data_IF_149008053597
#
_entry.id   IF_149008053597
#
_cell.length_a   1.000
_cell.length_b   1.000
_cell.length_c   1.000
_cell.angle_alpha   90.00
_cell.angle_beta   90.00
_cell.angle_gamma   90.00
#
_symmetry.space_group_name_H-M   'P 1'
#
loop_
_entity.id
_entity.type
_entity.pdbx_description
1 polymer ?
#
# COMPACT_ATOMS: atom_id res chain seq x y z
N UNK A 1 24.61 -21.10 14.84
CA UNK A 1 25.18 -20.42 13.96
C UNK A 1 24.74 -19.06 14.34
N UNK A 2 25.90 -18.32 14.00
CA UNK A 2 25.30 -16.73 13.11
C UNK A 2 24.02 -16.21 12.39
N UNK A 3 23.46 -15.64 12.15
CA UNK A 3 22.12 -15.61 11.88
C UNK A 3 22.91 -14.67 10.31
N UNK A 4 22.12 -15.08 9.16
CA UNK A 4 23.24 -14.74 7.94
C UNK A 4 22.38 -13.24 7.84
N UNK A 5 23.66 -12.94 7.51
CA UNK A 5 24.20 -11.03 7.25
C UNK A 5 23.32 -10.68 5.86
N UNK A 6 23.13 -9.30 6.10
CA UNK A 6 22.19 -8.93 5.21
C UNK A 6 22.86 -8.90 3.68
N UNK A 7 23.52 -8.61 3.99
CA UNK A 7 24.75 -8.69 2.52
C UNK A 7 24.82 -10.48 2.27
N UNK A 8 24.71 -11.26 3.03
CA UNK A 8 24.57 -12.63 2.44
C UNK A 8 23.71 -13.24 1.69
N UNK A 9 22.22 -12.45 2.21
CA UNK A 9 20.78 -12.90 1.74
C UNK A 9 20.96 -12.15 0.76
N UNK A 10 21.58 -10.59 0.68
CA UNK A 10 21.12 -10.07 -0.72
C UNK A 10 22.24 -10.92 -2.02
N UNK A 11 23.19 -11.68 -1.54
CA UNK A 11 24.20 -12.48 -2.58
C UNK A 11 23.14 -13.26 -3.24
N UNK A 12 21.87 -13.88 -2.28
CA UNK A 12 21.19 -15.05 -2.50
C UNK A 12 19.93 -14.62 -3.47
N UNK A 13 19.45 -13.42 -2.82
CA UNK A 13 18.41 -13.03 -3.58
C UNK A 13 19.22 -12.57 -4.99
N UNK A 14 20.09 -11.87 -5.74
CA UNK A 14 21.00 -11.05 -6.57
C UNK A 14 19.99 -11.46 -8.16
N UNK A 15 20.30 -13.14 -7.96
CA UNK A 15 19.62 -13.80 -9.07
C UNK A 15 18.23 -13.59 -9.35
N UNK A 16 17.32 -13.45 -8.36
CA UNK A 16 16.01 -12.85 -8.20
C UNK A 16 15.34 -11.50 -8.66
N UNK A 17 16.29 -11.26 -7.70
CA UNK A 17 16.14 -9.14 -8.21
C UNK A 17 16.14 -9.04 -9.74
N UNK A 18 17.22 -9.72 -10.16
CA UNK A 18 18.06 -9.22 -11.50
C UNK A 18 16.94 -10.04 -12.71
N UNK A 19 16.43 -10.62 -12.96
CA UNK A 19 15.34 -11.78 -13.20
C UNK A 19 14.37 -10.60 -14.24
N UNK A 20 14.26 -10.26 -15.52
CA UNK A 20 13.51 -9.91 -16.21
C UNK A 20 12.00 -9.63 -15.78
N UNK A 21 11.65 -8.47 -15.88
CA UNK A 21 10.04 -8.63 -15.27
C UNK A 21 9.91 -8.06 -13.39
N UNK A 22 10.88 -8.41 -12.79
CA UNK A 22 10.27 -8.43 -11.39
C UNK A 22 10.69 -7.29 -10.46
N UNK A 23 11.47 -6.11 -11.23
CA UNK A 23 11.70 -5.12 -11.06
C UNK A 23 11.40 -4.13 -12.10
N UNK A 24 10.29 -3.18 -12.18
CA UNK A 24 10.26 -1.85 -13.15
C UNK A 24 11.06 -1.20 -13.07
N UNK A 25 11.63 -0.20 -13.95
CA UNK A 25 12.44 0.97 -13.97
C UNK A 25 11.75 1.52 -13.03
N UNK A 26 10.52 2.01 -12.60
CA UNK A 26 10.16 3.20 -12.16
C UNK A 26 10.27 2.77 -10.59
N UNK A 27 10.37 1.04 -10.27
CA UNK A 27 10.82 0.67 -9.07
C UNK A 27 11.56 1.34 -8.39
N UNK A 28 12.77 0.78 -9.75
CA UNK A 28 14.59 0.99 -9.36
C UNK A 28 14.36 2.30 -8.83
N UNK A 29 14.08 3.57 -9.74
CA UNK A 29 14.32 4.46 -9.73
C UNK A 29 14.04 4.95 -8.39
N UNK A 30 12.72 4.71 -7.91
CA UNK A 30 12.01 4.80 -6.48
C UNK A 30 12.80 4.54 -5.28
N UNK A 31 13.43 3.26 -5.05
CA UNK A 31 14.75 2.03 -4.46
C UNK A 31 15.66 3.35 -4.64
N UNK A 32 16.61 3.80 -5.40
CA UNK A 32 17.73 4.21 -5.48
C UNK A 32 17.74 6.24 -5.29
N UNK A 33 16.49 6.39 -5.26
CA UNK A 33 15.91 7.79 -4.70
C UNK A 33 16.03 7.81 -2.84
N UNK A 34 15.23 6.43 -2.42
CA UNK A 34 14.86 6.49 -1.48
C UNK A 34 16.67 5.79 -0.38
N UNK A 35 17.22 5.53 -1.32
CA UNK A 35 18.51 5.59 -0.57
C UNK A 35 19.39 6.44 -0.86
N UNK A 36 19.39 7.47 -1.56
CA UNK A 36 20.22 8.36 -1.56
C UNK A 36 19.46 9.65 -0.94
N UNK A 37 17.96 9.55 -0.54
CA UNK A 37 17.54 11.12 -0.13
C UNK A 37 17.16 10.74 1.76
N UNK A 38 16.83 9.37 2.20
CA UNK A 38 16.73 9.09 3.60
C UNK A 38 17.81 8.36 4.08
N UNK A 39 17.58 9.24 5.30
CA UNK A 39 18.63 8.53 6.15
C UNK A 39 18.42 7.41 6.81
N UNK A 40 19.81 6.52 7.08
CA UNK A 40 21.04 7.05 6.97
C UNK A 40 21.24 7.18 5.11
N UNK A 41 21.88 8.49 4.61
CA UNK A 41 22.28 8.23 3.08
C UNK A 41 23.57 7.43 2.71
N UNK A 42 22.83 5.82 1.77
CA UNK A 42 23.43 5.55 1.67
C UNK A 42 24.38 5.61 0.01
N UNK A 43 23.36 6.39 -0.94
CA UNK A 43 23.83 6.31 -2.15
C UNK A 43 24.65 7.90 -2.40
N UNK A 44 25.47 8.34 -2.75
CA UNK A 44 25.51 10.01 -3.00
C UNK A 44 25.05 10.37 -4.00
N UNK A 45 24.84 11.74 -4.35
CA UNK A 45 23.93 12.30 -5.46
C UNK A 45 24.65 11.79 -6.67
N UNK A 46 26.10 11.35 -6.56
CA UNK A 46 26.63 10.80 -8.30
C UNK A 46 26.37 9.67 -7.86
N UNK A 47 26.30 8.97 -7.19
CA UNK A 47 25.90 7.27 -7.92
C UNK A 47 24.58 7.40 -8.41
N UNK A 48 23.66 7.84 -7.59
CA UNK A 48 22.61 7.83 -7.46
C UNK A 48 22.08 8.31 -8.86
N UNK A 49 22.81 9.43 -9.75
CA UNK A 49 22.50 9.24 -11.25
C UNK A 49 23.00 8.65 -11.94
N UNK A 50 24.46 8.17 -11.32
CA UNK A 50 24.95 7.00 -12.32
C UNK A 50 23.65 5.63 -12.44
N UNK A 51 23.21 5.36 -11.23
CA UNK A 51 22.59 4.30 -11.15
C UNK A 51 20.99 4.48 -12.15
N UNK A 52 20.72 5.95 -12.01
CA UNK A 52 19.32 6.18 -12.86
C UNK A 52 19.42 6.48 -14.15
N UNK A 53 20.62 6.38 -14.81
CA UNK A 53 21.16 6.75 -16.38
C UNK A 53 20.31 5.80 -17.10
N UNK A 54 19.38 6.08 -18.06
CA UNK A 54 18.09 5.64 -18.94
C UNK A 54 19.12 5.13 -20.10
N UNK A 55 19.99 5.53 -20.76
CA UNK A 55 21.21 4.96 -21.49
C UNK A 55 21.44 4.05 -21.53
N UNK A 56 21.65 3.30 -19.99
CA UNK A 56 22.32 1.76 -19.49
C UNK A 56 20.98 0.73 -19.37
N UNK A 57 20.80 -0.02 -19.79
CA UNK A 57 20.35 -1.35 -19.61
C UNK A 57 19.17 -1.36 -17.81
N UNK A 58 18.20 -1.52 -17.80
CA UNK A 58 17.79 -1.69 -16.30
C UNK A 58 18.17 -2.98 -15.67
N UNK A 59 18.66 -4.14 -15.79
CA UNK A 59 19.39 -5.27 -15.36
C UNK A 59 20.90 -5.00 -14.89
N UNK A 60 21.61 -4.50 -15.97
CA UNK A 60 23.22 -3.81 -15.70
C UNK A 60 23.33 -2.74 -14.29
N UNK A 61 22.05 -2.00 -14.89
CA UNK A 61 21.80 -0.90 -13.41
C UNK A 61 21.66 -1.56 -11.87
N UNK A 62 20.84 -2.45 -12.29
CA UNK A 62 20.70 -3.46 -11.36
C UNK A 62 21.62 -3.92 -10.42
N UNK A 63 21.86 -5.01 -11.46
CA UNK A 63 23.42 -5.64 -10.89
C UNK A 63 24.63 -5.02 -10.36
N UNK A 64 25.08 -4.21 -10.88
CA UNK A 64 25.61 -2.87 -10.24
C UNK A 64 25.39 -2.23 -9.25
N UNK A 65 24.14 -1.46 -9.62
CA UNK A 65 24.03 -1.50 -7.54
C UNK A 65 23.78 -2.10 -6.57
N UNK A 66 23.21 -3.75 -6.70
CA UNK A 66 23.74 -4.57 -6.03
C UNK A 66 25.03 -4.65 -5.52
N UNK A 67 26.12 -5.15 -6.88
CA UNK A 67 27.36 -5.28 -6.31
C UNK A 67 27.93 -3.99 -5.69
N UNK A 68 27.26 -2.49 -5.89
CA UNK A 68 28.09 -1.33 -5.19
C UNK A 68 27.61 -2.17 -3.49
N UNK A 69 26.39 -1.86 -3.16
CA UNK A 69 26.08 -1.71 -1.92
C UNK A 69 26.47 -3.07 -0.96
N UNK A 70 26.69 -4.42 -1.68
CA UNK A 70 27.81 -5.54 -1.44
C UNK A 70 28.64 -5.16 -0.69
N UNK A 71 29.48 -4.41 -1.68
CA UNK A 71 31.08 -4.02 -1.55
C UNK A 71 30.76 -2.99 -0.13
N UNK A 72 30.05 -2.01 -0.08
CA UNK A 72 29.88 -0.91 1.01
C UNK A 72 29.84 -1.44 2.34
N UNK A 73 28.74 -2.72 2.26
CA UNK A 73 28.92 -3.43 3.74
C UNK A 73 27.44 -4.04 3.91
N UNK A 74 27.11 -4.22 5.54
CA UNK A 74 25.97 -4.91 5.56
C UNK A 74 24.60 -3.70 5.95
N UNK A 75 25.64 -2.67 6.37
CA UNK A 75 24.34 -1.17 6.50
C UNK A 75 23.16 -1.23 5.09
N UNK A 76 24.27 -0.77 4.42
CA UNK A 76 23.41 -0.76 3.11
C UNK A 76 22.91 -1.80 2.55
N UNK A 77 23.10 -2.72 2.49
CA UNK A 77 22.59 -4.09 2.16
C UNK A 77 20.92 -4.25 3.11
N UNK A 78 21.00 -3.69 4.51
CA UNK A 78 19.76 -3.33 4.89
C UNK A 78 18.78 -2.03 4.62
N UNK A 79 19.34 -1.61 4.26
CA UNK A 79 18.65 -0.20 3.84
C UNK A 79 18.38 -0.59 2.56
N UNK A 80 18.79 -1.65 2.11
CA UNK A 80 18.39 -1.98 0.55
C UNK A 80 16.55 -2.75 0.72
N UNK A 81 16.90 -3.42 1.85
CA UNK A 81 15.39 -4.13 2.24
C UNK A 81 14.83 -3.53 2.31
N UNK A 82 14.84 -2.70 3.49
CA UNK A 82 13.76 -1.24 3.77
C UNK A 82 13.21 -0.80 2.68
N UNK A 83 14.13 -0.06 1.82
CA UNK A 83 13.64 0.40 0.68
C UNK A 83 12.81 -0.29 -0.21
N UNK A 84 13.27 -1.54 -0.63
CA UNK A 84 12.54 -2.80 -1.48
C UNK A 84 11.09 -3.17 -0.90
N UNK A 85 10.91 -2.99 0.63
CA UNK A 85 9.69 -3.21 1.68
C UNK A 85 8.92 -2.03 1.51
N UNK A 86 9.47 -0.85 1.57
CA UNK A 86 8.56 0.30 1.31
C UNK A 86 7.53 0.34 -0.01
N UNK A 87 8.56 0.14 -1.08
CA UNK A 87 8.26 0.56 -2.54
C UNK A 87 7.38 -0.82 -3.30
N UNK A 88 7.85 -2.25 -2.91
CA UNK A 88 7.17 -3.63 -3.27
C UNK A 88 7.31 -4.35 -2.75
N UNK A 89 6.93 -4.55 -1.46
CA UNK A 89 6.16 -5.28 -0.65
C UNK A 89 5.88 -6.92 -0.87
N UNK A 90 5.07 -6.78 -1.98
CA UNK A 90 4.70 -8.03 -2.38
C UNK A 90 6.34 -8.94 -3.21
N UNK A 91 7.22 -8.47 -3.60
CA UNK A 91 8.33 -8.48 -4.17
C UNK A 91 9.43 -8.90 -3.00
N UNK A 92 9.26 -8.24 -1.80
CA UNK A 92 10.01 -8.38 -0.79
C UNK A 92 9.66 -10.19 0.29
N UNK A 93 8.72 -10.03 0.24
CA UNK A 93 7.41 -11.19 1.04
C UNK A 93 8.08 -12.42 0.06
N UNK A 94 7.77 -12.09 -1.22
CA UNK A 94 8.52 -13.55 -2.31
C UNK A 94 10.32 -13.94 -2.16
N UNK A 95 10.98 -13.16 -1.37
CA UNK A 95 12.47 -12.89 -1.83
C UNK A 95 12.90 -14.83 -1.16
N UNK A 96 13.80 -15.09 -1.99
CA UNK A 96 14.22 -16.82 -1.54
C UNK A 96 14.69 -16.55 -0.41
N UNK A 97 15.78 -15.38 0.41
CA UNK A 97 15.94 -15.79 1.92
C UNK A 97 15.44 -15.36 2.83
N UNK A 98 13.83 -14.79 2.71
CA UNK A 98 12.92 -14.79 3.55
C UNK A 98 11.82 -16.23 3.20
N UNK A 99 11.87 -17.04 2.28
CA UNK A 99 11.32 -18.22 2.20
C UNK A 99 12.10 -19.32 3.17
N UNK A 100 13.35 -19.51 2.86
CA UNK A 100 13.65 -20.43 3.52
C UNK A 100 14.10 -20.40 5.43
N UNK A 101 13.89 -19.41 5.54
CA UNK A 101 13.39 -19.16 7.09
C UNK A 101 11.95 -19.25 7.54
N UNK A 102 10.97 -19.40 6.98
CA UNK A 102 9.90 -19.89 7.15
C UNK A 102 9.80 -21.13 7.34
N UNK A 103 10.25 -22.24 6.43
CA UNK A 103 10.75 -23.76 6.18
C UNK A 103 10.99 -24.37 7.15
N UNK A 104 11.80 -23.57 8.28
CA UNK A 104 12.65 -24.37 9.13
C UNK A 104 11.45 -24.36 10.70
N UNK A 105 10.61 -23.67 10.44
CA UNK A 105 9.18 -23.34 11.84
C UNK A 105 8.05 -24.16 11.11
N UNK A 106 7.88 -24.52 9.83
CA UNK A 106 6.92 -25.53 9.32
C UNK A 106 6.80 -26.85 8.56
N UNK A 107 6.88 -28.17 9.51
CA UNK A 107 5.93 -29.06 8.69
C UNK A 107 5.32 -28.65 7.80
N UNK A 108 5.02 -28.88 6.44
CA UNK A 108 4.37 -28.69 5.52
C UNK A 108 3.28 -28.19 5.45
N UNK A 109 2.48 -27.01 4.41
CA UNK A 109 2.07 -26.93 3.68
C UNK A 109 2.18 -26.32 2.24
N UNK A 110 1.92 -26.72 1.13
CA UNK A 110 1.78 -26.46 0.02
C UNK A 110 0.64 -25.44 -0.19
N UNK A 111 0.78 -24.00 -0.34
CA UNK A 111 -0.18 -23.65 -1.21
C UNK A 111 0.13 -23.35 -2.89
N UNK A 112 -0.16 -23.61 -3.49
CA UNK A 112 -1.15 -23.44 -5.00
C UNK A 112 -1.87 -22.05 -5.08
N UNK A 113 -2.43 -21.77 -4.02
CA UNK A 113 -3.76 -21.32 -4.05
C UNK A 113 -3.43 -19.80 -3.45
N UNK A 114 -2.52 -19.15 -3.84
CA UNK A 114 -2.63 -17.53 -3.56
C UNK A 114 -4.35 -16.66 -3.38
N UNK A 115 -5.30 -16.86 -3.06
CA UNK A 115 -6.47 -16.28 -3.18
C UNK A 115 -6.12 -15.24 -2.50
N UNK A 116 -6.63 -13.96 -3.50
CA UNK A 116 -6.44 -12.35 -3.28
C UNK A 116 -6.55 -12.06 -1.85
N UNK A 117 -5.58 -11.85 -1.04
CA UNK A 117 -5.67 -10.91 -0.31
C UNK A 117 -5.73 -10.00 0.05
N UNK A 118 -6.77 -8.95 -0.16
CA UNK A 118 -7.34 -8.11 0.07
C UNK A 118 -8.42 -8.12 1.40
N UNK A 119 -7.53 -7.22 2.37
CA UNK A 119 -8.19 -6.73 3.70
C UNK A 119 -8.15 -7.88 5.12
N UNK A 120 -6.97 -7.71 5.92
CA UNK A 120 -7.29 -8.38 6.55
C UNK A 120 -8.10 -7.33 8.11
N UNK A 121 -8.79 -6.74 7.23
CA UNK A 121 -10.25 -6.72 7.64
C UNK A 121 -11.54 -7.52 7.28
N UNK A 122 -11.73 -8.78 7.25
CA UNK A 122 -12.41 -9.35 6.79
C UNK A 122 -13.30 -9.34 6.48
N UNK A 123 -14.57 -9.64 5.36
CA UNK A 123 -15.25 -9.69 5.03
C UNK A 123 -17.11 -9.05 6.07
N UNK A 124 -16.69 -9.62 7.18
CA UNK A 124 -17.62 -8.75 8.39
C UNK A 124 -17.44 -7.31 8.44
N UNK A 125 -16.52 -6.89 8.34
CA UNK A 125 -16.86 -5.47 8.59
C UNK A 125 -17.96 -4.38 7.37
N UNK A 126 -17.56 -5.31 6.12
CA UNK A 126 -18.15 -4.92 4.87
C UNK A 126 -19.94 -5.03 5.01
N UNK A 127 -20.02 -6.53 5.36
CA UNK A 127 -21.48 -6.92 6.41
C UNK A 127 -21.99 -6.50 7.11
N UNK A 128 -21.09 -5.85 8.33
CA UNK A 128 -21.96 -5.05 9.18
C UNK A 128 -21.94 -3.82 8.95
N UNK A 129 -21.36 -3.14 8.39
CA UNK A 129 -21.89 -1.71 7.81
C UNK A 129 -22.54 -1.72 6.61
N UNK A 130 -22.47 -2.53 5.83
CA UNK A 130 -23.95 -2.73 5.11
C UNK A 130 -25.07 -3.18 5.95
N UNK A 131 -25.15 -4.45 6.72
CA UNK A 131 -26.27 -4.45 7.62
C UNK A 131 -26.52 -3.07 8.57
N UNK A 132 -25.69 -2.39 8.76
CA UNK A 132 -26.53 -1.04 9.94
C UNK A 132 -27.08 -0.18 8.61
N UNK A 133 -26.75 -0.12 7.88
CA UNK A 133 -26.66 1.36 6.47
C UNK A 133 -28.08 0.55 5.77
N UNK A 134 -28.67 -0.78 5.86
CA UNK A 134 -29.90 -1.76 5.19
C UNK A 134 -31.09 -1.33 6.53
N UNK A 135 -30.14 -1.61 7.95
CA UNK A 135 -31.33 -1.55 8.41
C UNK A 135 -31.55 -0.31 8.86
N UNK A 136 -30.95 0.54 8.76
CA UNK A 136 -31.45 1.68 8.85
C UNK A 136 -32.62 2.49 7.96
N UNK A 137 -32.19 1.99 6.59
CA UNK A 137 -32.64 2.78 5.13
C UNK A 137 -34.16 1.73 5.62
N UNK A 138 -34.44 0.84 6.11
CA UNK A 138 -35.65 0.02 6.43
C UNK A 138 -36.42 0.47 7.35
N UNK A 139 -35.57 0.57 8.86
CA UNK A 139 -35.76 1.06 9.68
C UNK A 139 -36.96 3.01 8.83
N UNK A 140 -35.95 3.86 8.27
CA UNK A 140 -36.53 5.02 8.03
C UNK A 140 -37.98 5.08 6.72
N UNK A 141 -37.32 3.49 5.59
CA UNK A 141 -38.80 3.59 4.94
C UNK A 141 -40.32 2.76 5.79
N UNK A 142 -39.58 2.37 6.40
CA UNK A 142 -41.23 1.56 7.32
C UNK A 142 -41.53 2.59 8.84
N UNK A 143 -40.82 3.67 8.99
CA UNK A 143 -41.74 4.74 9.83
C UNK A 143 -41.73 5.96 9.35
N UNK A 144 -41.03 6.08 7.82
CA UNK A 144 -41.69 7.40 7.88
C UNK A 144 -42.92 7.13 6.89
N UNK A 145 -43.45 5.71 6.45
CA UNK A 145 -44.80 5.66 6.07
C UNK A 145 -45.62 5.62 6.85
N UNK A 146 -46.02 5.39 8.14
CA UNK A 146 -46.72 5.51 9.26
C UNK A 146 -46.75 6.84 9.74
N UNK A 147 -46.56 8.25 8.76
CA UNK A 147 -46.56 9.46 9.48
C UNK A 147 -47.93 10.20 8.79
N UNK A 148 -48.32 9.52 8.28
CA UNK A 148 -50.06 9.71 7.19
C UNK A 148 -51.20 10.03 8.30
N UNK A 149 -50.80 9.76 9.62
CA UNK A 149 -51.62 9.60 10.62
C UNK A 149 -51.30 10.02 12.40
N UNK A 150 -51.74 11.58 12.72
CA UNK A 150 -51.39 12.00 13.73
C UNK A 150 -50.35 12.76 14.04
N UNK A 151 -50.96 14.46 13.93
CA UNK A 151 -50.10 15.44 14.40
C UNK A 151 -49.58 15.76 15.15
N UNK A 152 -48.67 16.51 15.46
CA UNK A 152 -48.59 17.36 16.79
C UNK A 152 -47.67 16.73 17.82
N UNK A 153 -46.56 16.58 18.12
CA UNK A 153 -45.55 16.12 18.77
C UNK A 153 -43.96 16.84 18.54
N UNK A 154 -43.33 17.86 18.84
CA UNK A 154 -41.89 18.37 19.40
C UNK A 154 -41.25 16.73 19.92
N UNK A 155 -40.33 16.36 19.64
CA UNK A 155 -39.61 15.54 20.80
C UNK A 155 -38.60 16.14 20.06
N UNK A 156 -37.50 17.38 20.79
CA UNK A 156 -36.28 17.99 20.73
C UNK A 156 -35.30 16.49 21.78
N UNK A 157 -34.04 16.31 21.23
CA UNK A 157 -33.36 14.92 21.23
C UNK A 157 -32.37 15.36 20.46
N UNK A 158 -31.29 16.04 20.69
CA UNK A 158 -30.76 17.00 21.77
C UNK A 158 -29.35 16.09 21.98
N UNK A 159 -28.61 16.24 20.87
CA UNK A 159 -26.73 16.29 20.77
C UNK A 159 -26.71 16.98 19.94
N UNK A 160 -25.83 17.77 20.08
CA UNK A 160 -24.90 18.71 19.62
C UNK A 160 -23.69 17.88 19.20
N UNK A 161 -22.43 17.90 18.17
CA UNK A 161 -22.05 19.01 18.09
C UNK A 161 -21.66 20.28 17.07
N UNK A 162 -21.63 21.25 17.86
CA UNK A 162 -20.91 22.38 17.34
C UNK A 162 -19.27 22.17 17.34
N UNK A 163 -18.85 21.46 15.92
CA UNK A 163 -18.01 22.45 15.34
C UNK A 163 -17.72 23.12 13.95
N UNK A 164 -18.45 24.06 13.56
CA UNK A 164 -18.02 24.63 12.35
C UNK A 164 -16.48 25.14 11.87
N UNK A 165 -16.35 23.88 11.01
CA UNK A 165 -15.22 24.28 10.15
C UNK A 165 -16.11 24.84 8.63
N UNK A 166 -15.17 26.18 8.39
CA UNK A 166 -15.64 26.93 7.44
C UNK A 166 -15.03 26.04 6.31
N UNK A 167 -15.95 26.20 5.01
CA UNK A 167 -15.47 26.70 3.45
C UNK A 167 -15.65 25.35 2.53
N UNK A 168 -16.98 24.83 2.82
CA UNK A 168 -16.73 23.92 1.67
C UNK A 168 -18.45 23.74 1.36
N UNK A 169 -19.13 24.66 1.43
CA UNK A 169 -20.54 24.89 0.35
C UNK A 169 -20.41 25.87 -0.67
N UNK A 170 -19.74 26.45 -1.62
CA UNK A 170 -20.05 26.82 -2.30
C UNK A 170 -19.40 26.20 -3.96
N UNK A 171 -19.21 24.95 -3.38
CA UNK A 171 -18.86 23.42 -4.88
C UNK A 171 -20.19 22.64 -5.32
N UNK A 172 -21.17 22.66 -3.93
CA UNK A 172 -22.08 21.76 -4.47
C UNK A 172 -23.91 22.26 -4.93
N UNK A 173 -23.54 23.64 -5.16
CA UNK A 173 -24.94 24.26 -5.89
C UNK A 173 -24.94 24.88 -7.19
N UNK A 174 -23.66 24.57 -7.86
CA UNK A 174 -23.88 24.51 -9.45
C UNK A 174 -23.90 23.05 -10.21
N UNK A 175 -24.49 22.39 -9.57
CA UNK A 175 -24.19 20.70 -10.12
C UNK A 175 -25.77 20.50 -9.84
N UNK A 176 -26.80 21.33 -9.48
CA UNK A 176 -28.01 20.78 -9.36
C UNK A 176 -29.57 21.62 -10.53
N UNK A 177 -28.74 22.64 -11.29
CA UNK A 177 -29.18 23.81 -11.93
C UNK A 177 -28.48 23.40 -13.49
N UNK A 178 -28.52 22.37 -13.68
CA UNK A 178 -28.86 21.90 -15.09
C UNK A 178 -29.03 20.95 -15.77
N UNK A 179 -30.58 21.11 -15.43
CA UNK A 179 -31.78 19.91 -16.50
C UNK A 179 -32.32 20.78 -17.62
N UNK A 180 -32.17 20.95 -18.71
CA UNK A 180 -32.86 21.52 -20.04
C UNK A 180 -33.87 20.26 -20.46
N UNK A 181 -34.83 20.44 -20.71
CA UNK A 181 -35.74 20.51 -21.90
C UNK A 181 -37.45 20.18 -21.51
N UNK A 182 -37.79 21.05 -21.77
CA UNK A 182 -39.43 21.09 -22.61
C UNK A 182 -40.15 19.57 -22.82
N UNK A 183 -41.27 19.69 -22.30
CA UNK A 183 -42.46 19.91 -23.60
C UNK A 183 -43.89 20.12 -23.11
#
# INVERSE_FOLDING_TARGET
MPDPTYCDRLRQDMAFLTSNGRLSEQLVDKIILQLNRVYPQILTNKEAEKFRNPKASLHSRLSNLLAHLQKEGDKPCQEFYRALQINAEQLYNNLPSRRILKTSDSTGINPEKEKCILNDRGPTFFLACFSIAAGLAFYMYCCNSDSKVLGGAKKILGFSPVIIGRHVRNICMLYMEDAPRNK
#
